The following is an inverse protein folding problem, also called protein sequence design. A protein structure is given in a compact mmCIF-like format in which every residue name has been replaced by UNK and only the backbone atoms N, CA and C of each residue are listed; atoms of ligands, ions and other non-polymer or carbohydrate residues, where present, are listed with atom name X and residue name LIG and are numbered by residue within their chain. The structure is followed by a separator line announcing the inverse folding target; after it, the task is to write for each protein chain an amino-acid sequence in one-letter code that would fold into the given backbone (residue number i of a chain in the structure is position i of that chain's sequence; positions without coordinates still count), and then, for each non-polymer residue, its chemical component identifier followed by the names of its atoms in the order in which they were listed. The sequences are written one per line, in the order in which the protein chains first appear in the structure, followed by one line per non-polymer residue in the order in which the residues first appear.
data_IF_919960097100
#
_entry.id   IF_919960097100
#
_cell.length_a   1.000
_cell.length_b   1.000
_cell.length_c   1.000
_cell.angle_alpha   90.00
_cell.angle_beta   90.00
_cell.angle_gamma   90.00
#
_symmetry.space_group_name_H-M   'P 1'
#
loop_
_entity.id
_entity.type
_entity.pdbx_description
1 polymer ?
#
# COMPACT_ATOMS: atom_id res chain seq x y z
N UNK A 1 60.37 -26.95 -6.98
CA UNK A 1 59.15 -28.20 -6.95
C UNK A 1 57.72 -27.24 -7.54
N UNK A 2 57.65 -27.17 -8.71
CA UNK A 2 56.45 -26.44 -9.28
C UNK A 2 55.22 -26.48 -8.23
N UNK A 3 54.04 -25.58 -7.92
CA UNK A 3 52.93 -25.51 -7.49
C UNK A 3 52.43 -26.04 -8.90
N UNK A 4 52.17 -27.20 -8.27
CA UNK A 4 50.96 -27.83 -8.73
C UNK A 4 49.74 -27.52 -8.98
N UNK A 5 49.49 -26.87 -9.54
CA UNK A 5 47.89 -26.91 -9.74
C UNK A 5 47.17 -28.16 -9.68
N UNK A 6 47.08 -28.35 -8.63
CA UNK A 6 46.03 -29.33 -8.19
C UNK A 6 44.59 -29.49 -8.22
N UNK A 7 44.20 -29.43 -9.31
CA UNK A 7 43.26 -29.27 -10.45
C UNK A 7 42.15 -30.76 -9.98
N UNK A 8 41.80 -31.22 -8.58
CA UNK A 8 40.97 -31.96 -7.88
C UNK A 8 39.75 -31.64 -8.88
N UNK A 9 38.80 -32.51 -9.42
CA UNK A 9 37.56 -32.59 -9.73
C UNK A 9 36.54 -33.33 -8.67
N UNK A 10 35.52 -32.55 -8.11
CA UNK A 10 34.63 -33.30 -6.83
C UNK A 10 33.85 -34.21 -8.04
N UNK A 11 33.70 -35.67 -7.83
CA UNK A 11 32.86 -36.19 -8.25
C UNK A 11 31.89 -36.89 -7.03
N UNK A 12 30.41 -36.47 -7.19
CA UNK A 12 29.73 -36.83 -6.46
C UNK A 12 29.14 -38.29 -6.85
N UNK A 13 29.03 -39.54 -6.06
CA UNK A 13 28.75 -40.98 -6.50
C UNK A 13 27.64 -40.91 -5.76
N UNK A 14 26.15 -41.14 -6.47
CA UNK A 14 25.13 -41.63 -6.66
C UNK A 14 24.23 -42.67 -6.56
N UNK A 15 25.00 -43.49 -6.20
CA UNK A 15 24.93 -45.08 -6.61
C UNK A 15 24.92 -45.51 -7.83
N UNK A 16 24.55 -44.90 -9.36
CA UNK A 16 23.99 -45.17 -10.54
C UNK A 16 25.42 -44.61 -11.41
N UNK A 17 26.14 -43.66 -10.89
CA UNK A 17 27.74 -43.28 -11.53
C UNK A 17 28.10 -41.89 -10.57
N UNK A 18 29.36 -41.47 -11.00
CA UNK A 18 30.34 -40.34 -10.55
C UNK A 18 29.26 -39.08 -10.93
N UNK A 19 28.53 -38.17 -10.73
CA UNK A 19 28.15 -36.96 -11.35
C UNK A 19 29.33 -35.72 -10.81
N UNK A 20 29.62 -35.46 -12.11
CA UNK A 20 30.55 -34.10 -11.47
C UNK A 20 29.66 -32.74 -11.18
N UNK A 21 30.26 -32.58 -9.95
CA UNK A 21 29.67 -31.24 -9.22
C UNK A 21 29.46 -29.81 -10.26
N UNK A 22 28.65 -29.11 -10.64
CA UNK A 22 28.55 -27.75 -11.33
C UNK A 22 29.85 -27.33 -11.38
N UNK A 23 30.29 -26.30 -12.27
CA UNK A 23 31.58 -25.79 -12.58
C UNK A 23 31.57 -24.63 -11.45
N UNK A 24 30.91 -24.22 -11.11
CA UNK A 24 30.18 -22.72 -10.45
C UNK A 24 30.68 -23.53 -8.54
N UNK A 25 30.31 -24.76 -8.18
CA UNK A 25 30.08 -25.19 -7.17
C UNK A 25 31.70 -25.59 -6.47
N UNK A 26 32.20 -26.13 -7.63
CA UNK A 26 33.95 -26.74 -8.01
C UNK A 26 35.08 -25.32 -7.41
N UNK A 27 34.59 -23.98 -7.84
CA UNK A 27 35.02 -22.80 -7.99
C UNK A 27 35.05 -22.50 -6.96
N UNK A 28 33.69 -22.43 -6.11
CA UNK A 28 32.85 -22.26 -4.77
C UNK A 28 33.46 -22.70 -3.64
N UNK A 29 33.63 -23.97 -3.77
CA UNK A 29 34.47 -25.09 -2.70
C UNK A 29 35.97 -24.50 -2.75
N UNK A 30 36.80 -24.38 -4.11
CA UNK A 30 38.20 -24.10 -3.78
C UNK A 30 38.57 -22.97 -3.24
N UNK A 31 37.63 -22.03 -3.67
CA UNK A 31 37.79 -20.48 -2.68
C UNK A 31 37.63 -20.70 -1.07
N UNK A 32 36.97 -21.65 -1.00
CA UNK A 32 36.57 -21.48 0.41
C UNK A 32 37.66 -22.84 1.02
N UNK A 33 37.74 -23.83 0.54
CA UNK A 33 39.16 -24.49 0.72
C UNK A 33 40.42 -23.65 1.11
N UNK A 34 41.25 -23.42 0.17
CA UNK A 34 41.79 -22.07 0.49
C UNK A 34 42.11 -21.07 1.22
N UNK A 35 41.26 -20.34 1.45
CA UNK A 35 41.10 -19.73 2.92
C UNK A 35 40.35 -20.50 4.28
N UNK A 36 40.09 -21.47 4.59
CA UNK A 36 40.00 -22.18 5.68
C UNK A 36 41.16 -22.93 6.22
N UNK A 37 42.50 -22.89 4.88
CA UNK A 37 43.46 -23.43 5.28
C UNK A 37 44.61 -22.51 5.25
N UNK A 38 44.56 -21.36 5.02
CA UNK A 38 44.90 -19.79 5.41
C UNK A 38 44.83 -19.61 6.76
N UNK A 39 43.33 -19.80 7.28
CA UNK A 39 42.96 -19.88 8.41
C UNK A 39 43.22 -20.97 9.35
N UNK A 40 44.37 -21.88 9.17
CA UNK A 40 44.75 -22.70 10.18
C UNK A 40 44.15 -24.19 10.53
N UNK A 41 42.50 -24.08 9.06
CA UNK A 41 42.23 -25.18 8.98
C UNK A 41 42.92 -26.37 8.96
N UNK A 42 42.65 -27.60 9.42
CA UNK A 42 43.64 -29.39 8.56
C UNK A 42 42.84 -29.44 7.80
N UNK A 43 43.23 -29.58 6.41
CA UNK A 43 42.95 -30.22 5.04
C UNK A 43 41.79 -31.32 5.46
N UNK A 44 42.00 -32.71 6.34
CA UNK A 44 40.85 -34.02 6.58
C UNK A 44 39.69 -33.39 7.29
N UNK A 45 39.56 -32.02 8.13
CA UNK A 45 38.72 -31.57 8.78
C UNK A 45 37.74 -31.06 7.35
N UNK A 46 38.52 -30.07 6.70
CA UNK A 46 37.54 -29.44 5.57
C UNK A 46 37.11 -30.36 4.27
N UNK A 47 37.75 -31.37 4.14
CA UNK A 47 37.19 -32.45 3.03
C UNK A 47 36.10 -33.71 4.05
N UNK A 48 35.99 -33.83 5.51
CA UNK A 48 35.15 -34.07 6.15
C UNK A 48 33.66 -32.95 5.81
N UNK A 49 34.03 -31.97 5.32
CA UNK A 49 32.82 -30.96 5.42
C UNK A 49 31.92 -30.93 4.26
N UNK A 50 30.47 -31.03 4.13
CA UNK A 50 29.95 -30.82 2.82
C UNK A 50 30.07 -29.85 2.13
N UNK A 51 30.25 -29.06 1.14
CA UNK A 51 30.33 -27.91 0.25
C UNK A 51 29.81 -27.20 0.70
N UNK A 52 28.51 -26.57 0.91
CA UNK A 52 27.75 -25.99 1.70
C UNK A 52 28.21 -25.42 3.06
N UNK A 53 28.97 -26.27 3.74
CA UNK A 53 28.97 -26.05 4.81
C UNK A 53 30.87 -25.77 5.28
N UNK A 54 31.65 -25.76 4.15
CA UNK A 54 32.85 -25.40 4.15
C UNK A 54 32.83 -24.00 3.31
N UNK A 55 31.80 -23.54 2.37
CA UNK A 55 31.63 -22.12 1.89
C UNK A 55 31.24 -21.37 2.80
N UNK A 56 30.36 -21.93 3.78
CA UNK A 56 29.34 -20.98 5.04
C UNK A 56 30.49 -20.92 6.17
N UNK A 57 31.24 -21.65 6.71
CA UNK A 57 32.26 -21.43 7.31
C UNK A 57 33.86 -20.40 6.90
N UNK A 58 33.80 -20.32 5.86
CA UNK A 58 35.11 -19.63 5.13
C UNK A 58 34.35 -17.82 4.66
N UNK A 59 33.20 -18.03 4.47
CA UNK A 59 32.44 -16.96 4.29
C UNK A 59 31.53 -16.94 5.18
N UNK A 60 31.47 -16.65 6.38
CA UNK A 60 29.96 -16.05 7.21
C UNK A 60 29.38 -15.67 6.28
N UNK A 61 28.03 -15.40 6.45
CA UNK A 61 27.29 -14.04 5.89
C UNK A 61 27.32 -13.55 6.98
N UNK A 62 28.59 -12.44 6.55
CA UNK A 62 28.59 -10.92 7.60
C UNK A 62 27.09 -10.84 7.91
N UNK A 63 26.19 -10.69 9.28
CA UNK A 63 25.35 -9.80 8.86
C UNK A 63 25.23 -8.27 8.32
N UNK A 64 24.74 -8.02 7.29
CA UNK A 64 24.64 -7.11 6.34
C UNK A 64 24.96 -6.13 7.70
N UNK A 65 26.09 -5.44 7.23
CA UNK A 65 26.69 -4.03 8.65
C UNK A 65 25.34 -3.36 7.41
N UNK A 66 24.56 -3.21 8.38
CA UNK A 66 23.95 -1.64 9.10
C UNK A 66 24.20 -0.73 8.40
N UNK A 67 24.26 0.01 7.55
CA UNK A 67 25.02 1.12 7.59
C UNK A 67 24.51 2.27 8.74
N UNK A 68 25.89 2.09 9.51
CA UNK A 68 25.84 2.98 10.92
C UNK A 68 26.13 4.25 10.34
N UNK A 69 25.39 5.13 9.50
CA UNK A 69 25.05 6.22 9.55
C UNK A 69 24.19 7.01 9.21
N UNK A 70 23.00 6.27 9.53
CA UNK A 70 21.37 6.98 10.03
C UNK A 70 21.35 6.84 11.54
N UNK A 71 21.50 7.82 12.38
CA UNK A 71 21.19 8.40 13.65
C UNK A 71 19.47 8.76 13.66
N UNK A 72 19.11 7.46 13.15
CA UNK A 72 17.98 7.22 13.34
C UNK A 72 17.36 7.27 15.23
N UNK A 73 16.91 7.77 15.49
CA UNK A 73 16.60 7.58 16.99
C UNK A 73 15.16 6.75 17.16
N UNK A 74 15.75 5.92 18.00
CA UNK A 74 14.80 4.60 17.98
C UNK A 74 13.25 5.01 18.48
N UNK A 75 12.34 4.73 17.34
CA UNK A 75 10.92 4.47 17.97
C UNK A 75 10.60 4.09 18.90
N UNK A 76 10.06 5.00 19.52
CA UNK A 76 9.48 5.41 20.84
C UNK A 76 7.91 4.29 20.99
N UNK A 77 8.58 3.37 22.16
CA UNK A 77 6.78 3.08 22.40
C UNK A 77 6.36 3.63 23.10
N UNK A 78 4.78 3.86 22.52
CA UNK A 78 3.99 4.97 23.36
C UNK A 78 3.92 4.63 24.76
N UNK A 79 4.75 4.54 26.08
CA UNK A 79 4.33 4.50 27.17
C UNK A 79 3.08 4.82 27.72
N UNK A 80 2.54 5.57 26.72
CA UNK A 80 1.21 6.45 26.84
C UNK A 80 -0.27 5.36 27.14
N UNK A 81 -0.84 5.36 28.61
CA UNK A 81 -2.36 4.55 28.11
C UNK A 81 -2.92 5.33 28.07
N UNK A 82 -3.94 5.23 26.86
CA UNK A 82 -4.61 6.40 26.81
C UNK A 82 -5.73 5.52 27.00
N UNK A 83 -6.86 6.01 28.19
CA UNK A 83 -7.87 5.29 28.34
C UNK A 83 -9.11 6.34 27.90
N UNK A 84 -9.65 5.44 26.97
CA UNK A 84 -10.86 6.12 26.23
C UNK A 84 -12.08 5.80 27.38
N UNK A 85 -13.04 7.02 27.52
CA UNK A 85 -14.44 6.77 28.01
C UNK A 85 -15.06 6.01 27.31
N UNK A 86 -16.13 4.84 27.85
CA UNK A 86 -17.36 5.00 26.94
C UNK A 86 -18.39 5.72 26.74
N UNK A 87 -18.51 6.02 25.76
CA UNK A 87 -19.72 7.17 25.20
C UNK A 87 -20.77 6.26 25.25
N UNK A 88 -21.95 6.54 25.50
CA UNK A 88 -23.27 5.69 24.85
C UNK A 88 -23.55 7.36 24.04
N UNK A 89 -23.75 6.56 22.65
CA UNK A 89 -24.51 7.67 21.57
C UNK A 89 -25.79 6.64 21.25
N UNK A 90 -27.23 7.35 21.78
CA UNK A 90 -28.12 7.19 20.89
C UNK A 90 -28.31 7.48 19.23
N UNK A 91 -28.34 6.52 18.30
CA UNK A 91 -27.94 6.50 17.11
C UNK A 91 -29.41 6.11 16.41
N UNK A 92 -30.14 7.32 15.64
CA UNK A 92 -31.41 6.90 14.72
C UNK A 92 -30.86 6.28 13.62
N UNK A 93 -30.56 5.11 13.15
CA UNK A 93 -30.39 4.75 12.28
C UNK A 93 -31.50 4.73 10.98
N UNK A 94 -30.99 4.96 9.82
CA UNK A 94 -31.87 4.52 8.61
C UNK A 94 -32.34 3.68 8.18
N UNK A 95 -33.07 3.48 7.72
CA UNK A 95 -33.23 1.64 7.34
C UNK A 95 -32.19 1.50 6.14
N UNK A 96 -31.44 0.38 6.11
CA UNK A 96 -30.27 -0.23 5.56
C UNK A 96 -30.57 -0.56 4.01
N UNK A 97 -32.13 -0.98 4.09
CA UNK A 97 -32.75 -1.54 2.84
C UNK A 97 -32.79 -0.81 1.78
N UNK A 98 -33.00 0.78 2.61
CA UNK A 98 -33.13 1.94 1.47
C UNK A 98 -31.40 2.61 0.93
N UNK A 99 -30.92 2.56 2.19
CA UNK A 99 -29.41 2.67 2.55
C UNK A 99 -28.65 1.96 0.68
N UNK A 100 -28.98 0.66 1.41
CA UNK A 100 -28.34 -0.15 0.11
C UNK A 100 -28.84 -0.03 -1.51
N UNK A 101 -30.31 0.35 -1.39
CA UNK A 101 -31.02 0.79 -3.08
C UNK A 101 -30.10 1.87 -3.28
N UNK A 102 -30.18 2.90 -2.63
CA UNK A 102 -29.96 4.03 -3.09
C UNK A 102 -28.01 3.78 -3.45
N UNK A 103 -27.31 3.11 -2.88
CA UNK A 103 -26.16 2.72 -3.42
C UNK A 103 -26.30 1.86 -4.74
N UNK A 104 -26.56 1.36 -4.67
CA UNK A 104 -26.87 0.23 -5.89
C UNK A 104 -27.08 1.71 -7.22
N UNK A 105 -27.96 2.00 -7.05
CA UNK A 105 -28.45 3.22 -7.96
C UNK A 105 -27.18 3.87 -8.30
N UNK A 106 -26.53 4.17 -7.32
CA UNK A 106 -25.47 5.00 -7.68
C UNK A 106 -24.36 4.65 -8.31
N UNK A 107 -24.41 3.24 -7.94
CA UNK A 107 -22.59 2.40 -8.73
C UNK A 107 -23.76 1.91 -9.93
N UNK A 108 -24.70 2.27 -10.37
CA UNK A 108 -25.07 2.02 -11.67
C UNK A 108 -24.87 3.59 -12.16
N UNK A 109 -24.94 4.45 -11.78
CA UNK A 109 -24.99 5.72 -11.93
C UNK A 109 -23.08 5.91 -12.38
N UNK A 110 -22.53 6.01 -11.37
CA UNK A 110 -20.64 6.03 -11.95
C UNK A 110 -20.41 4.43 -12.25
N UNK A 111 -20.77 3.67 -13.27
CA UNK A 111 -20.42 2.42 -13.48
C UNK A 111 -19.29 1.65 -12.27
N UNK A 112 -19.94 1.76 -11.30
CA UNK A 112 -19.29 1.23 -10.03
C UNK A 112 -17.77 1.97 -10.01
N UNK A 113 -17.34 3.05 -10.34
CA UNK A 113 -15.99 3.76 -10.11
C UNK A 113 -16.66 5.18 -9.13
N UNK A 114 -15.37 5.62 -8.72
CA UNK A 114 -15.27 7.07 -7.95
C UNK A 114 -15.55 8.05 -9.20
N UNK A 115 -16.56 8.70 -8.34
CA UNK A 115 -17.00 9.97 -9.33
C UNK A 115 -15.44 10.66 -9.63
N UNK A 116 -14.18 10.57 -8.64
CA UNK A 116 -14.05 11.96 -8.37
C UNK A 116 -12.10 11.38 -8.98
N UNK A 117 -11.93 9.55 -8.61
CA UNK A 117 -10.62 8.77 -8.80
C UNK A 117 -10.85 8.63 -10.25
N UNK A 118 -12.07 7.98 -10.57
CA UNK A 118 -12.36 6.67 -11.20
C UNK A 118 -11.67 5.26 -10.96
N UNK A 119 -11.23 5.07 -9.89
CA UNK A 119 -11.42 3.67 -9.39
C UNK A 119 -12.14 3.28 -8.80
N UNK A 120 -12.05 1.84 -8.65
CA UNK A 120 -12.77 0.86 -8.43
C UNK A 120 -12.91 1.05 -6.67
N UNK A 121 -11.71 0.89 -6.60
CA UNK A 121 -11.46 0.56 -5.16
C UNK A 121 -11.80 -0.54 -4.51
N UNK A 122 -11.21 -1.75 -5.45
CA UNK A 122 -11.92 -2.84 -5.06
C UNK A 122 -13.38 -3.48 -4.21
N UNK A 123 -14.07 -2.47 -4.90
CA UNK A 123 -15.53 -2.34 -4.25
C UNK A 123 -16.33 -1.51 -3.16
N UNK A 124 -14.60 -1.20 -2.69
CA UNK A 124 -14.99 -0.34 -1.37
C UNK A 124 -15.37 1.14 -1.86
N UNK A 125 -16.44 1.64 -2.31
CA UNK A 125 -17.45 3.08 -2.53
C UNK A 125 -18.63 3.37 -1.40
N UNK A 126 -18.47 4.25 -1.30
CA UNK A 126 -19.57 4.83 -0.59
C UNK A 126 -20.50 6.00 -1.38
N UNK A 127 -21.66 6.20 -0.61
CA UNK A 127 -22.44 7.08 -1.29
C UNK A 127 -22.69 7.94 -0.78
N UNK A 128 -21.91 9.02 -0.89
CA UNK A 128 -22.15 10.53 -0.47
C UNK A 128 -23.73 11.33 -0.84
N UNK A 129 -23.65 11.93 -0.13
CA UNK A 129 -24.94 12.53 -0.06
C UNK A 129 -24.30 14.17 -0.38
N UNK A 130 -24.91 14.93 -1.28
CA UNK A 130 -24.76 16.23 -1.44
C UNK A 130 -25.38 17.21 -0.54
N UNK A 131 -26.83 16.86 0.34
CA UNK A 131 -27.70 17.62 0.76
C UNK A 131 -28.15 16.03 1.89
N UNK A 132 -27.84 16.38 3.30
CA UNK A 132 -28.43 15.48 4.20
C UNK A 132 -29.64 15.52 4.77
N UNK A 133 -30.72 14.68 3.66
CA UNK A 133 -32.18 14.63 3.75
C UNK A 133 -32.67 13.22 3.89
N UNK A 134 -33.86 12.95 3.95
CA UNK A 134 -34.32 12.04 3.98
C UNK A 134 -34.95 11.22 2.57
N UNK A 135 -34.43 11.86 1.39
CA UNK A 135 -34.87 11.25 0.44
C UNK A 135 -33.72 10.66 -0.38
N UNK A 136 -33.96 9.57 -0.97
CA UNK A 136 -33.10 8.53 -1.09
C UNK A 136 -33.02 9.07 -2.98
N UNK A 137 -32.67 9.84 -3.24
CA UNK A 137 -32.61 10.55 -5.13
C UNK A 137 -31.30 9.97 -5.42
N UNK A 138 -31.15 9.12 -6.25
CA UNK A 138 -29.51 9.64 -7.34
C UNK A 138 -28.87 10.59 -7.71
N UNK A 139 -30.09 11.91 -7.57
CA UNK A 139 -29.36 13.04 -8.23
C UNK A 139 -29.16 13.69 -6.62
N UNK A 140 -29.49 13.23 -5.76
CA UNK A 140 -28.89 13.85 -4.63
C UNK A 140 -27.21 13.14 -4.32
N UNK A 141 -26.89 11.84 -4.70
CA UNK A 141 -25.89 11.22 -4.79
C UNK A 141 -24.29 11.18 -5.26
N UNK A 142 -23.52 11.10 -4.72
CA UNK A 142 -22.09 10.88 -5.59
C UNK A 142 -21.51 9.55 -5.27
N UNK A 143 -20.95 9.04 -6.01
CA UNK A 143 -19.88 7.54 -6.13
C UNK A 143 -18.93 8.38 -5.55
N UNK A 144 -18.27 7.82 -4.18
CA UNK A 144 -16.94 8.11 -3.85
C UNK A 144 -15.89 7.14 -3.22
N UNK A 145 -14.50 7.39 -3.17
CA UNK A 145 -13.89 6.41 -2.19
C UNK A 145 -14.10 6.99 -0.54
N UNK A 146 -14.28 6.21 0.27
CA UNK A 146 -14.25 6.66 2.04
C UNK A 146 -13.45 8.44 2.06
N UNK A 147 -12.16 8.30 1.73
CA UNK A 147 -11.30 8.98 1.47
C UNK A 147 -11.81 10.67 1.13
N UNK A 148 -12.62 10.40 -0.10
CA UNK A 148 -12.99 11.43 -0.93
C UNK A 148 -14.25 11.81 -0.44
N UNK A 149 -14.84 10.57 0.30
CA UNK A 149 -16.38 11.20 0.90
C UNK A 149 -16.23 12.31 2.39
N UNK A 150 -15.03 11.70 3.44
CA UNK A 150 -14.49 12.03 4.29
C UNK A 150 -14.32 13.86 3.88
N UNK A 151 -13.28 14.21 2.54
CA UNK A 151 -13.14 15.66 2.83
C UNK A 151 -14.24 15.88 1.99
N UNK A 152 -15.16 15.95 1.46
CA UNK A 152 -16.62 16.29 0.69
C UNK A 152 -17.57 16.62 1.84
N UNK A 153 -17.85 15.57 3.20
CA UNK A 153 -18.35 15.90 4.21
C UNK A 153 -17.76 16.86 5.20
N UNK A 154 -16.43 17.28 5.35
CA UNK A 154 -15.59 18.16 5.83
C UNK A 154 -15.22 19.59 5.55
N UNK A 155 -16.19 19.51 4.15
CA UNK A 155 -15.89 20.92 3.38
C UNK A 155 -14.31 21.42 3.02
N UNK A 156 -13.69 20.11 2.76
CA UNK A 156 -12.14 20.62 2.39
C UNK A 156 -11.93 20.11 0.96
N UNK A 157 -13.12 19.80 0.34
CA UNK A 157 -13.33 19.49 -0.96
C UNK A 157 -14.87 19.45 -1.58
N UNK A 158 -14.88 20.48 -2.78
CA UNK A 158 -16.38 20.76 -3.03
C UNK A 158 -16.66 20.43 -4.57
N UNK A 159 -17.32 20.48 -5.24
CA UNK A 159 -17.33 20.57 -6.56
C UNK A 159 -18.61 21.57 -7.18
N UNK A 160 -18.03 22.20 -8.17
CA UNK A 160 -18.38 23.36 -8.48
C UNK A 160 -19.73 22.94 -9.91
N UNK A 161 -21.24 23.33 -9.44
CA UNK A 161 -22.05 23.03 -10.30
C UNK A 161 -22.43 23.56 -11.77
N UNK A 162 -21.81 24.75 -11.97
CA UNK A 162 -21.48 25.89 -13.50
C UNK A 162 -20.49 24.37 -14.39
N UNK A 163 -19.55 23.71 -14.18
CA UNK A 163 -18.60 23.33 -14.49
C UNK A 163 -18.51 21.52 -14.01
N UNK A 164 -19.19 20.94 -13.04
CA UNK A 164 -19.09 19.98 -12.64
C UNK A 164 -17.59 19.44 -12.44
N UNK A 165 -16.55 20.47 -11.95
CA UNK A 165 -14.99 20.39 -12.08
C UNK A 165 -14.99 20.16 -10.32
N UNK A 166 -14.36 19.26 -9.93
CA UNK A 166 -13.80 18.99 -8.31
C UNK A 166 -12.71 20.06 -7.95
N UNK A 167 -12.97 20.67 -7.08
CA UNK A 167 -11.67 21.56 -6.46
C UNK A 167 -11.48 21.37 -4.75
N UNK A 168 -10.41 21.74 -3.97
CA UNK A 168 -10.13 21.16 -2.96
C UNK A 168 -9.31 22.37 -2.35
N UNK A 169 -9.54 22.61 -1.02
CA UNK A 169 -8.88 23.44 0.14
C UNK A 169 -7.10 23.65 -0.26
N UNK A 170 -6.49 24.77 0.13
CA UNK A 170 -4.97 24.94 0.24
C UNK A 170 -4.34 23.54 1.23
N UNK A 171 -3.64 22.83 1.04
CA UNK A 171 -2.71 21.78 2.14
C UNK A 171 -3.15 20.19 1.95
N UNK A 172 -3.94 20.06 0.95
CA UNK A 172 -4.68 18.62 0.68
C UNK A 172 -3.68 17.92 -0.67
N UNK A 173 -2.99 17.08 -0.17
CA UNK A 173 -1.79 16.26 -1.17
C UNK A 173 -2.91 16.15 -2.27
N UNK A 174 -4.37 15.52 -2.43
CA UNK A 174 -5.03 14.90 -3.57
C UNK A 174 -5.43 15.60 -4.51
N UNK A 175 -6.10 17.08 -3.67
CA UNK A 175 -5.83 18.56 -4.34
C UNK A 175 -4.63 18.36 -5.72
N UNK A 176 -3.69 17.64 -5.33
CA UNK A 176 -2.68 18.30 -6.63
C UNK A 176 -2.72 16.97 -7.99
N UNK A 177 -3.67 16.35 -7.25
CA UNK A 177 -4.02 14.77 -8.24
C UNK A 177 -5.18 15.33 -9.10
N UNK A 178 -5.89 15.56 -8.27
CA UNK A 178 -7.43 15.71 -9.30
C UNK A 178 -8.22 17.18 -9.36
N UNK A 179 -7.53 18.34 -8.75
CA UNK A 179 -7.83 18.97 -9.04
C UNK A 179 -8.58 19.77 -10.42
N UNK A 180 -9.73 20.24 -10.34
CA UNK A 180 -10.47 20.50 -12.01
C UNK A 180 -10.89 19.26 -12.45
N UNK A 181 -11.00 18.38 -11.80
CA UNK A 181 -11.04 16.51 -12.69
C UNK A 181 -12.70 16.73 -12.69
N UNK A 182 -13.45 16.73 -14.00
CA UNK A 182 -14.85 16.88 -14.10
C UNK A 182 -15.32 15.62 -13.75
N UNK A 183 -16.64 15.80 -13.14
CA UNK A 183 -17.57 14.30 -12.75
C UNK A 183 -18.71 14.15 -14.11
N UNK A 184 -18.48 12.70 -14.44
CA UNK A 184 -19.28 12.51 -15.60
C UNK A 184 -20.57 11.86 -14.77
N UNK A 185 -21.69 11.77 -14.61
CA UNK A 185 -22.79 10.90 -14.54
C UNK A 185 -22.84 10.40 -15.43
N UNK A 186 -23.00 9.30 -15.79
CA UNK A 186 -23.52 8.31 -17.13
C UNK A 186 -25.40 7.83 -16.78
N UNK A 187 -26.25 7.84 -15.94
CA UNK A 187 -27.49 7.38 -15.73
C UNK A 187 -28.25 8.33 -15.29
N UNK A 188 -28.04 9.13 -14.26
CA UNK A 188 -28.82 10.01 -13.88
C UNK A 188 -28.02 11.24 -13.54
N UNK A 189 -28.46 12.92 -14.14
CA UNK A 189 -27.93 13.94 -13.44
C UNK A 189 -27.97 14.20 -11.76
N UNK A 190 -26.91 15.17 -11.90
CA UNK A 190 -26.91 15.33 -10.45
C UNK A 190 -27.88 16.82 -10.50
N UNK A 191 -28.51 17.06 -9.03
CA UNK A 191 -28.95 18.25 -8.65
C UNK A 191 -27.99 19.48 -8.22
N UNK A 192 -28.45 20.27 -9.42
CA UNK A 192 -27.21 21.26 -9.51
C UNK A 192 -27.28 22.30 -8.11
N UNK A 193 -28.65 22.52 -8.00
CA UNK A 193 -29.52 23.59 -7.28
C UNK A 193 -28.47 23.01 -5.77
N UNK A 194 -29.02 21.83 -5.41
CA UNK A 194 -28.38 21.38 -3.99
C UNK A 194 -26.72 21.38 -3.85
N UNK A 195 -26.24 21.14 -5.25
CA UNK A 195 -24.75 21.03 -5.33
C UNK A 195 -24.39 22.96 -5.28
N UNK A 196 -24.73 23.49 -5.70
CA UNK A 196 -25.02 24.80 -5.65
C UNK A 196 -24.52 25.49 -3.87
N UNK A 197 -25.60 24.95 -2.85
CA UNK A 197 -26.05 25.48 -1.62
C UNK A 197 -24.47 24.70 -1.12
N UNK A 198 -24.32 23.62 -1.43
CA UNK A 198 -23.05 23.04 -0.65
C UNK A 198 -21.46 23.31 -1.00
N UNK A 199 -21.95 23.76 -2.38
CA UNK A 199 -20.58 24.68 -3.19
C UNK A 199 -20.27 25.73 -1.96
N UNK A 200 -21.41 27.07 -2.06
CA UNK A 200 -21.08 27.64 -1.02
C UNK A 200 -20.85 27.95 -0.23
N UNK A 201 -21.30 26.52 0.52
CA UNK A 201 -20.22 26.55 2.28
C UNK A 201 -19.21 26.21 2.08
N UNK A 202 -18.48 25.45 1.30
CA UNK A 202 -17.07 24.87 0.38
C UNK A 202 -16.21 26.88 0.09
N UNK A 203 -16.99 27.43 -0.61
CA UNK A 203 -15.81 28.24 -0.51
C UNK A 203 -16.27 29.42 0.30
N UNK A 204 -16.44 28.95 1.64
CA UNK A 204 -16.52 30.02 2.90
C UNK A 204 -17.78 31.28 2.60
N UNK A 205 -18.56 31.18 2.15
CA UNK A 205 -19.97 31.91 1.66
C UNK A 205 -20.81 31.62 2.72
N UNK A 206 -20.75 30.71 3.56
CA UNK A 206 -22.28 29.97 4.39
C UNK A 206 -21.51 30.47 5.64
N UNK A 207 -20.77 31.64 6.83
CA UNK A 207 -21.45 31.46 7.42
C UNK A 207 -20.69 33.12 8.65
N UNK A 208 -21.10 34.07 8.37
CA UNK A 208 -21.11 35.25 9.49
C UNK A 208 -22.92 35.21 9.86
N UNK A 209 -23.06 34.34 10.42
CA UNK A 209 -24.42 34.39 11.36
C UNK A 209 -23.95 33.70 12.87
#
# INVERSE_FOLDING_TARGET
LETGTDDFWFIAFDGKGGKIYPLKTQRDYRAAYRKLEAEGYAPAVIEQMTTGAAYNLAYPRSTLKQAETATSEPKRKPDVDIQGEHCERVVTQRSGVAQGKFKALLIENFAGRCAVTGWVNGGVLDAAHIEHGTRYNPSNGILMTPTMHALFDADLMGIDPATLTVHFKPGIELGELFEGRKITPLVYDLDLERLAVRWAGYQGLAHEQ
#
